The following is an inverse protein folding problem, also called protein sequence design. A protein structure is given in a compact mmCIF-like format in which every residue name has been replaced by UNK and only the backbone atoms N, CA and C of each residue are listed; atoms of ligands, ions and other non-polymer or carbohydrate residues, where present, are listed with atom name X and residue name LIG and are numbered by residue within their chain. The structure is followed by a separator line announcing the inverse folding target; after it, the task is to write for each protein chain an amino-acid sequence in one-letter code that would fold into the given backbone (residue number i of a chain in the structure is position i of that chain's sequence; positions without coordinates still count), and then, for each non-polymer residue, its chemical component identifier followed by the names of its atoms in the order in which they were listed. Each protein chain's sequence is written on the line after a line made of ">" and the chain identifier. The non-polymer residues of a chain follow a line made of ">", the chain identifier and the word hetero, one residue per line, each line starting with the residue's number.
data_IF_296736278603
#
_entry.id   IF_296736278603
#
_cell.length_a   1.000
_cell.length_b   1.000
_cell.length_c   1.000
_cell.angle_alpha   90.00
_cell.angle_beta   90.00
_cell.angle_gamma   90.00
#
_symmetry.space_group_name_H-M   'P 1'
#
loop_
_entity.id
_entity.type
_entity.pdbx_description
1 polymer ?
#
# COMPACT_ATOMS: atom_id res chain seq x y z
N UNK A 1 16.70 6.37 17.51
CA UNK A 1 15.45 6.86 16.24
C UNK A 1 14.37 5.99 16.29
N UNK A 2 13.31 6.77 16.37
CA UNK A 2 11.85 6.00 16.29
C UNK A 2 11.56 5.18 15.17
N UNK A 3 10.80 3.76 15.42
CA UNK A 3 11.14 2.88 13.95
C UNK A 3 9.21 3.37 13.82
N UNK A 4 8.74 3.70 12.60
CA UNK A 4 7.46 3.70 12.08
C UNK A 4 7.34 2.42 11.46
N UNK A 5 5.67 2.88 11.69
CA UNK A 5 4.57 1.21 11.49
C UNK A 5 3.59 1.99 10.62
N UNK A 6 3.27 0.79 9.97
CA UNK A 6 1.78 1.01 9.09
C UNK A 6 1.13 -0.45 9.20
N UNK A 7 -0.40 -0.19 9.50
CA UNK A 7 -1.29 -1.00 9.29
C UNK A 7 -1.89 -1.34 7.91
N UNK A 8 -1.30 -2.70 7.51
CA UNK A 8 -1.41 -3.35 6.00
C UNK A 8 -2.47 -4.59 5.75
N UNK A 9 -3.28 -4.42 5.14
CA UNK A 9 -4.51 -5.04 4.82
C UNK A 9 -4.71 -6.36 4.09
N UNK A 10 -4.96 -7.36 3.45
CA UNK A 10 -4.71 -8.20 3.00
C UNK A 10 -6.11 -9.20 2.42
N UNK A 11 -6.24 -10.14 1.73
CA UNK A 11 -7.28 -10.77 1.80
C UNK A 11 -8.05 -11.09 2.90
N UNK A 12 -7.61 -11.36 3.67
CA UNK A 12 -7.60 -12.37 4.98
C UNK A 12 -7.08 -12.07 6.35
N UNK A 13 -6.25 -11.45 6.11
CA UNK A 13 -5.63 -10.73 7.43
C UNK A 13 -5.22 -9.35 7.49
N UNK A 14 -4.83 -9.10 8.66
CA UNK A 14 -3.73 -7.29 8.68
C UNK A 14 -3.11 -7.82 9.41
N UNK A 15 -1.39 -7.08 9.36
CA UNK A 15 -0.37 -7.13 9.49
C UNK A 15 0.20 -5.50 9.89
N UNK A 16 0.84 -5.53 10.64
CA UNK A 16 1.95 -4.12 10.94
C UNK A 16 3.27 -4.16 10.57
N UNK A 17 3.50 -3.43 9.22
CA UNK A 17 4.43 -3.44 8.74
C UNK A 17 5.42 -2.32 8.95
N UNK A 18 7.29 -2.30 9.38
CA UNK A 18 7.81 -1.27 9.32
C UNK A 18 7.97 -0.75 8.43
N UNK A 19 8.48 0.66 8.47
CA UNK A 19 9.14 1.54 7.76
C UNK A 19 10.61 1.79 7.27
N UNK A 20 11.45 1.48 6.36
CA UNK A 20 12.46 1.71 6.44
C UNK A 20 13.20 3.26 7.18
N UNK A 21 14.32 3.47 7.02
CA UNK A 21 14.80 4.70 7.74
C UNK A 21 14.59 5.92 7.10
N UNK A 22 14.28 5.62 5.38
CA UNK A 22 13.65 6.85 4.82
C UNK A 22 12.58 7.44 4.62
N UNK A 23 11.49 6.31 5.49
CA UNK A 23 9.92 6.57 5.69
C UNK A 23 9.52 6.23 4.29
N UNK A 24 10.29 5.08 3.59
CA UNK A 24 9.68 4.07 2.40
C UNK A 24 9.58 2.69 2.92
N UNK A 25 8.69 1.97 1.85
CA UNK A 25 8.36 0.61 2.84
C UNK A 25 9.06 -0.44 1.38
N UNK A 26 9.36 -1.57 2.02
CA UNK A 26 10.60 -2.30 1.21
C UNK A 26 8.84 -3.26 0.30
N UNK A 27 8.74 -3.26 -0.73
CA UNK A 27 8.11 -4.72 -1.21
C UNK A 27 8.42 -6.09 -0.84
N UNK A 28 9.35 -6.30 -0.45
CA UNK A 28 9.52 -7.87 -0.19
C UNK A 28 9.00 -8.26 1.10
N UNK A 29 9.11 -7.18 1.97
CA UNK A 29 8.34 -7.40 3.06
C UNK A 29 6.70 -7.72 3.79
N UNK A 30 5.74 -6.82 2.19
CA UNK A 30 4.86 -7.25 1.83
C UNK A 30 4.70 -8.42 1.41
N UNK A 31 5.21 -9.27 0.81
CA UNK A 31 5.89 -10.34 -0.37
C UNK A 31 6.06 -11.38 0.94
N UNK A 32 6.70 -11.44 1.87
CA UNK A 32 6.98 -12.36 3.07
C UNK A 32 5.60 -12.70 3.34
N UNK A 33 4.82 -11.34 4.27
CA UNK A 33 4.01 -10.91 5.11
C UNK A 33 2.60 -11.80 4.55
N UNK A 34 2.53 -11.21 3.35
CA UNK A 34 1.02 -11.90 2.05
C UNK A 34 1.13 -13.13 1.39
N UNK A 35 1.90 -12.77 -0.21
CA UNK A 35 1.74 -13.65 -0.94
C UNK A 35 3.29 -12.80 -1.81
N UNK A 36 4.16 -14.09 -2.83
CA UNK A 36 4.84 -13.28 -3.81
C UNK A 36 4.40 -12.75 -4.56
N UNK A 37 2.72 -13.08 -4.36
CA UNK A 37 2.16 -12.07 -6.27
C UNK A 37 2.00 -10.78 -5.58
N UNK A 38 1.78 -10.53 -4.05
CA UNK A 38 2.00 -8.62 -3.89
C UNK A 38 2.53 -7.70 -5.04
N UNK A 39 2.18 -6.94 -5.66
CA UNK A 39 3.22 -6.26 -6.33
C UNK A 39 2.61 -4.78 -5.93
N UNK A 40 2.39 -4.07 -4.84
CA UNK A 40 1.85 -2.85 -4.65
C UNK A 40 0.80 -2.76 -3.34
N UNK A 41 0.49 -1.61 -2.90
CA UNK A 41 -0.30 -1.08 -2.08
C UNK A 41 -1.13 0.30 -2.50
N UNK A 42 -2.51 0.29 -1.82
CA UNK A 42 -2.97 1.12 -2.57
C UNK A 42 -4.24 1.35 -1.26
N UNK A 43 -4.81 2.68 -0.77
CA UNK A 43 -5.14 3.18 0.14
C UNK A 43 -6.66 3.83 -0.60
N UNK A 44 -7.58 3.76 0.53
CA UNK A 44 -9.11 4.67 0.31
C UNK A 44 -9.22 6.08 0.58
N UNK A 45 -9.34 6.87 -0.47
CA UNK A 45 -9.49 7.99 -0.73
C UNK A 45 -10.79 8.44 -0.03
N UNK A 46 -10.25 8.85 1.42
CA UNK A 46 -11.32 9.14 2.33
C UNK A 46 -12.20 10.35 1.94
N UNK A 47 -11.60 11.23 0.89
CA UNK A 47 -12.87 12.37 0.27
C UNK A 47 -13.17 12.24 -1.07
N UNK A 48 -13.30 10.95 -1.17
CA UNK A 48 -14.09 10.30 -2.12
C UNK A 48 -15.46 9.95 -2.11
N UNK A 49 -15.60 9.62 -0.78
CA UNK A 49 -16.79 9.13 0.31
C UNK A 49 -17.82 10.61 0.35
N UNK A 50 -16.86 11.83 -0.01
CA UNK A 50 -18.06 13.31 0.21
C UNK A 50 -19.04 13.62 -1.29
N UNK A 51 -18.21 12.80 -2.22
CA UNK A 51 -18.70 12.83 -3.89
C UNK A 51 -19.74 12.50 -4.13
N UNK A 52 -20.86 11.45 -3.58
CA UNK A 52 -21.56 11.01 -3.84
C UNK A 52 -21.60 9.41 -5.15
N UNK A 53 -19.96 9.13 -5.14
CA UNK A 53 -19.32 7.89 -5.82
C UNK A 53 -19.99 6.59 -5.23
N UNK A 54 -20.55 6.05 -5.81
CA UNK A 54 -20.96 4.68 -5.09
C UNK A 54 -20.08 3.56 -5.22
N UNK A 55 -18.91 3.79 -5.61
CA UNK A 55 -17.43 3.20 -5.25
C UNK A 55 -16.65 3.28 -4.55
N UNK A 56 -16.38 3.14 -3.94
CA UNK A 56 -14.78 3.69 -3.41
C UNK A 56 -13.87 3.22 -3.96
N UNK A 57 -13.03 4.72 -4.40
CA UNK A 57 -11.99 5.22 -4.86
C UNK A 57 -10.62 4.75 -4.11
N UNK A 58 -9.84 3.92 -4.82
CA UNK A 58 -8.53 3.85 -4.39
C UNK A 58 -7.27 4.25 -4.88
N UNK A 59 -6.41 4.83 -3.94
CA UNK A 59 -5.06 5.62 -4.74
C UNK A 59 -4.16 4.48 -4.25
N UNK A 60 -3.54 4.12 -5.84
CA UNK A 60 -2.40 3.48 -5.74
C UNK A 60 -0.84 4.32 -4.50
N UNK A 61 -0.53 3.89 -3.85
CA UNK A 61 1.02 4.23 -3.81
C UNK A 61 1.88 3.69 -5.05
N UNK A 62 2.65 5.17 -4.74
CA UNK A 62 4.10 4.88 -5.64
C UNK A 62 4.93 4.14 -5.62
N UNK A 63 5.44 3.01 -6.92
CA UNK A 63 6.30 1.93 -6.41
C UNK A 63 7.51 2.60 -7.20
N UNK A 64 8.82 2.68 -6.55
CA UNK A 64 9.92 3.05 -6.86
C UNK A 64 10.81 1.94 -7.10
N UNK A 65 11.01 1.01 -8.48
CA UNK A 65 10.98 0.28 -9.53
C UNK A 65 12.73 -0.24 -9.34
N UNK A 66 13.06 1.19 -9.11
CA UNK A 66 15.04 1.28 -8.80
C UNK A 66 15.12 0.77 -7.40
N UNK A 67 14.77 1.62 -6.21
CA UNK A 67 14.53 1.01 -5.39
C UNK A 67 13.92 -0.57 -4.70
N UNK A 68 13.36 -1.18 -5.40
CA UNK A 68 11.96 -2.31 -4.95
C UNK A 68 11.55 -1.57 -3.76
N UNK A 69 10.90 -0.50 -3.38
CA UNK A 69 10.14 0.16 -2.75
C UNK A 69 8.99 1.04 -2.71
N UNK A 70 8.28 1.12 -1.67
CA UNK A 70 6.74 2.40 -1.60
C UNK A 70 7.11 3.52 -1.22
N UNK A 71 6.92 4.43 -2.18
CA UNK A 71 7.04 5.74 -1.50
C UNK A 71 5.86 6.69 -0.97
N UNK A 72 6.16 7.08 -0.06
CA UNK A 72 5.67 7.87 1.08
C UNK A 72 4.30 8.47 0.34
N UNK A 73 3.49 8.24 0.88
CA UNK A 73 1.48 9.01 -0.61
C UNK A 73 1.17 10.89 0.05
N UNK A 74 0.99 11.61 -0.85
CA UNK A 74 0.99 12.68 -0.06
C UNK A 74 -0.32 12.48 0.84
N UNK A 75 0.00 13.41 1.87
CA UNK A 75 -0.04 13.66 3.46
C UNK A 75 0.62 12.43 4.48
N UNK A 76 1.83 12.06 3.74
CA UNK A 76 2.13 11.12 4.83
C UNK A 76 1.69 9.61 4.78
N UNK A 77 2.29 8.48 5.61
CA UNK A 77 1.70 7.09 5.61
C UNK A 77 1.01 7.54 6.68
N UNK A 78 0.38 8.24 8.04
CA UNK A 78 -0.61 7.99 8.65
C UNK A 78 -2.00 8.09 8.42
N UNK A 79 -2.74 7.68 9.10
CA UNK A 79 -4.38 7.69 9.16
C UNK A 79 -4.88 7.05 7.60
N UNK A 80 -4.19 6.52 7.54
CA UNK A 80 -4.74 5.57 6.06
C UNK A 80 -4.64 3.68 6.31
N UNK A 81 -5.71 3.41 5.99
CA UNK A 81 -6.07 2.17 5.38
C UNK A 81 -5.16 1.40 4.06
N UNK A 82 -4.16 0.88 4.27
CA UNK A 82 -3.41 0.31 2.95
C UNK A 82 -4.31 -1.30 2.90
N UNK A 83 -3.87 -1.46 1.57
CA UNK A 83 -4.27 -3.08 1.06
C UNK A 83 -3.52 -3.18 -0.13
N UNK A 84 -3.02 -4.49 -0.06
CA UNK A 84 -2.12 -4.86 -0.55
C UNK A 84 -2.69 -5.17 -1.72
N UNK A 85 -1.97 -4.85 -3.07
CA UNK A 85 -2.44 -5.32 -4.91
C UNK A 85 -1.17 -6.61 -4.89
N UNK A 86 -2.27 -7.60 -5.91
CA UNK A 86 -1.81 -8.79 -5.95
C UNK A 86 -2.01 -8.72 -7.59
N UNK A 87 -0.40 -8.92 -8.34
CA UNK A 87 -0.85 -9.52 -9.82
C UNK A 87 -1.43 -10.49 -9.50
N UNK A 88 -2.87 -9.79 -10.81
CA UNK A 88 -3.52 -10.70 -11.66
C UNK A 88 -2.76 -11.54 -12.82
N UNK A 89 -3.13 -12.78 -12.95
CA UNK A 89 -2.56 -13.74 -13.95
C UNK A 89 -3.07 -13.04 -15.83
N UNK A 90 -3.63 -11.32 -15.74
CA UNK A 90 -3.04 -11.29 -16.96
C UNK A 90 -3.79 -9.32 -17.41
N UNK A 91 -3.83 -8.62 -16.01
CA UNK A 91 -4.00 -7.28 -16.50
C UNK A 91 -3.29 -6.15 -15.75
N UNK A 92 -2.13 -6.13 -16.35
CA UNK A 92 -1.15 -4.58 -15.82
C UNK A 92 -2.13 -3.26 -16.54
N UNK A 93 -2.82 -2.84 -15.50
CA UNK A 93 -3.40 -1.19 -16.18
C UNK A 93 -2.46 0.00 -16.20
N UNK A 94 -2.22 -0.27 -17.68
CA UNK A 94 -1.43 0.89 -18.22
C UNK A 94 -2.30 2.34 -17.96
#
# INVERSE_FOLDING_TARGET
>A
MSRQFISVTGSNCTFTVPLTSSGTLQLEILQCLFSNDVCGLRYLNENASLNNQSEPLYIDVFFDELNNCLIEPPGGWTNKKYEVVYRSDGFVFK
#
